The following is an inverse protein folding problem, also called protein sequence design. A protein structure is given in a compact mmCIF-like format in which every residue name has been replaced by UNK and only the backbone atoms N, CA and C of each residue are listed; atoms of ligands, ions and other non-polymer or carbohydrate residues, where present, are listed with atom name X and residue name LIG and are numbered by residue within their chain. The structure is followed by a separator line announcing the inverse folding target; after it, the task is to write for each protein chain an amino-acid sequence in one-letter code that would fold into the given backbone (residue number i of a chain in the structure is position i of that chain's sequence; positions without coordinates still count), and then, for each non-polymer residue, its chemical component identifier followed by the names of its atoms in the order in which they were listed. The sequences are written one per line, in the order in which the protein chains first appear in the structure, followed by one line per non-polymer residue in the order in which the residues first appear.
data_IF_196521181940
#
_entry.id   IF_196521181940
#
_cell.length_a   1.000
_cell.length_b   1.000
_cell.length_c   1.000
_cell.angle_alpha   90.00
_cell.angle_beta   90.00
_cell.angle_gamma   90.00
#
_symmetry.space_group_name_H-M   'P 1'
#
loop_
_entity.id
_entity.type
_entity.pdbx_description
1 polymer ?
#
# COMPACT_ATOMS: atom_id res chain seq x y z
N UNK A 1 -57.06 -3.58 17.84
CA UNK A 1 -56.05 -2.91 18.90
C UNK A 1 -55.59 -1.71 18.41
N UNK A 2 -56.12 -0.83 19.56
CA UNK A 2 -55.73 0.64 18.74
C UNK A 2 -54.40 1.56 19.36
N UNK A 3 -54.23 1.62 18.17
CA UNK A 3 -52.63 2.67 18.68
C UNK A 3 -53.03 3.87 19.08
N UNK A 4 -52.85 4.55 20.15
CA UNK A 4 -52.85 5.14 20.90
C UNK A 4 -53.05 6.86 20.31
N UNK A 5 -54.05 7.52 20.23
CA UNK A 5 -53.67 9.12 19.85
C UNK A 5 -52.56 9.72 20.60
N UNK A 6 -51.83 10.07 20.28
CA UNK A 6 -51.17 11.30 21.06
C UNK A 6 -51.76 12.50 20.45
N UNK A 7 -52.13 13.07 21.50
CA UNK A 7 -52.75 14.52 22.02
C UNK A 7 -51.51 15.11 22.54
N UNK A 8 -50.87 15.94 21.99
CA UNK A 8 -49.98 17.08 21.97
C UNK A 8 -50.82 18.77 22.50
N UNK A 9 -50.73 18.18 24.10
CA UNK A 9 -50.81 20.05 24.15
C UNK A 9 -50.01 20.72 23.74
N UNK A 10 -50.49 21.91 22.92
CA UNK A 10 -49.57 23.16 22.11
C UNK A 10 -48.23 23.80 22.96
N UNK A 11 -48.13 23.64 24.26
CA UNK A 11 -47.24 23.86 25.09
C UNK A 11 -45.96 23.30 25.37
N UNK A 12 -46.07 21.74 25.19
CA UNK A 12 -45.43 21.18 25.12
C UNK A 12 -44.47 19.99 23.47
N UNK A 13 -45.47 20.89 22.46
CA UNK A 13 -44.99 20.86 21.03
C UNK A 13 -43.62 21.11 21.00
N UNK A 14 -43.21 22.11 21.32
CA UNK A 14 -41.68 22.55 20.69
C UNK A 14 -41.20 22.41 21.59
N UNK A 15 -41.06 21.79 22.31
CA UNK A 15 -40.03 21.29 23.19
C UNK A 15 -39.73 19.49 22.22
N UNK A 16 -40.29 19.10 21.95
CA UNK A 16 -40.45 17.62 21.28
C UNK A 16 -39.89 17.60 20.18
N UNK A 17 -40.49 19.17 19.52
CA UNK A 17 -39.80 19.11 18.02
C UNK A 17 -38.23 19.62 18.04
N UNK A 18 -38.10 20.35 18.72
CA UNK A 18 -36.42 20.62 19.08
C UNK A 18 -35.53 19.30 19.36
N UNK A 19 -36.16 18.73 20.10
CA UNK A 19 -35.61 17.50 20.66
C UNK A 19 -35.23 16.33 19.65
N UNK A 20 -36.45 16.12 18.72
CA UNK A 20 -36.25 15.34 17.13
C UNK A 20 -35.71 16.09 16.29
N UNK A 21 -35.45 17.31 16.57
CA UNK A 21 -34.84 18.12 15.49
C UNK A 21 -32.88 18.03 15.93
N UNK A 22 -32.66 17.92 17.28
CA UNK A 22 -31.49 17.64 17.78
C UNK A 22 -31.03 16.12 17.81
N UNK A 23 -31.84 15.24 17.29
CA UNK A 23 -32.20 13.74 17.43
C UNK A 23 -31.74 13.35 15.94
N UNK A 24 -32.03 14.14 15.09
CA UNK A 24 -31.87 14.01 13.67
C UNK A 24 -30.68 14.85 13.02
N UNK A 25 -30.62 15.84 13.71
CA UNK A 25 -29.01 16.49 13.61
C UNK A 25 -27.81 15.57 13.68
N UNK A 26 -28.07 15.08 14.67
CA UNK A 26 -27.26 14.11 15.16
C UNK A 26 -26.97 12.56 14.60
N UNK A 27 -28.38 12.47 13.69
CA UNK A 27 -28.19 11.26 13.09
C UNK A 27 -27.35 11.54 11.83
N UNK A 28 -27.92 12.37 11.18
CA UNK A 28 -26.88 13.47 9.86
C UNK A 28 -25.81 13.57 10.21
N UNK A 29 -24.87 13.99 10.96
CA UNK A 29 -23.52 14.54 11.45
C UNK A 29 -22.92 13.14 11.91
N UNK A 30 -23.15 12.04 12.01
CA UNK A 30 -22.76 10.62 12.00
C UNK A 30 -22.62 10.22 10.86
N UNK A 31 -23.73 9.95 10.16
CA UNK A 31 -23.47 9.53 8.75
C UNK A 31 -22.63 10.37 8.00
N UNK A 32 -22.54 11.43 8.17
CA UNK A 32 -21.35 12.24 7.18
C UNK A 32 -20.06 12.23 7.81
N UNK A 33 -19.93 11.94 8.97
CA UNK A 33 -18.23 11.02 9.70
C UNK A 33 -18.16 9.83 8.71
N UNK A 34 -18.93 9.02 9.21
CA UNK A 34 -19.04 7.75 8.68
C UNK A 34 -18.42 7.28 7.01
N UNK A 35 -19.18 8.49 6.19
CA UNK A 35 -19.04 8.49 4.89
C UNK A 35 -17.59 9.04 4.56
N UNK A 36 -17.31 9.69 5.30
CA UNK A 36 -15.95 10.42 4.87
C UNK A 36 -14.92 8.89 5.25
N UNK A 37 -14.79 8.58 6.19
CA UNK A 37 -14.41 7.87 7.19
C UNK A 37 -13.96 6.58 6.00
N UNK A 38 -14.88 6.34 5.60
CA UNK A 38 -15.00 5.27 4.60
C UNK A 38 -14.29 5.36 3.28
N UNK A 39 -14.48 6.71 3.02
CA UNK A 39 -13.85 7.29 1.58
C UNK A 39 -12.25 7.05 1.66
N UNK A 40 -11.97 8.15 2.75
CA UNK A 40 -10.53 7.69 2.68
C UNK A 40 -9.82 6.37 3.00
N UNK A 41 -10.29 5.14 3.77
CA UNK A 41 -10.14 4.08 4.45
C UNK A 41 -9.67 3.16 2.73
N UNK A 42 -10.85 3.49 1.84
CA UNK A 42 -10.27 2.67 0.52
C UNK A 42 -9.72 3.28 0.16
N UNK A 43 -9.78 4.55 -0.43
CA UNK A 43 -8.62 5.22 -0.95
C UNK A 43 -6.97 4.77 -0.67
N UNK A 44 -6.62 5.09 0.88
CA UNK A 44 -5.54 4.35 1.27
C UNK A 44 -5.46 2.74 0.98
N UNK A 45 -6.54 1.93 0.59
CA UNK A 45 -5.98 0.60 0.42
C UNK A 45 -5.39 0.80 -1.14
N UNK A 46 -6.04 1.82 -1.68
CA UNK A 46 -5.95 1.43 -3.25
C UNK A 46 -4.28 1.82 -3.53
N UNK A 47 -4.11 3.07 -2.73
CA UNK A 47 -2.34 3.68 -2.86
C UNK A 47 -1.72 2.42 -2.70
N UNK A 48 -2.08 1.51 -1.15
CA UNK A 48 -0.91 0.60 -0.84
C UNK A 48 -0.82 -0.23 -1.99
N UNK A 49 -1.77 -1.02 -2.22
CA UNK A 49 -2.38 -1.94 -3.45
C UNK A 49 -1.50 -1.47 -4.95
N UNK A 50 -1.64 -0.40 -5.13
CA UNK A 50 -1.07 0.28 -6.19
C UNK A 50 0.56 0.38 -6.06
N UNK A 51 1.44 1.11 -4.68
CA UNK A 51 2.09 1.25 -4.25
C UNK A 51 3.51 -0.19 -4.21
N UNK A 52 2.17 -1.52 -3.87
CA UNK A 52 3.26 -2.76 -4.14
C UNK A 52 3.45 -2.99 -5.51
N UNK A 53 2.19 -2.92 -6.04
CA UNK A 53 2.23 -3.40 -7.79
C UNK A 53 3.88 -2.53 -8.36
N UNK A 54 3.78 -1.44 -7.94
CA UNK A 54 4.42 -0.55 -8.57
C UNK A 54 5.76 -0.38 -7.66
N UNK A 55 6.04 -1.03 -6.26
CA UNK A 55 7.57 -1.85 -6.14
C UNK A 55 7.76 -3.30 -6.94
N UNK A 56 6.65 -4.03 -7.03
CA UNK A 56 7.07 -5.32 -7.75
C UNK A 56 7.38 -5.54 -9.06
N UNK A 57 7.12 -4.02 -9.70
CA UNK A 57 7.87 -3.63 -10.99
C UNK A 57 8.93 -3.30 -11.38
N UNK A 58 9.08 -2.37 -10.32
CA UNK A 58 10.50 -2.03 -10.32
C UNK A 58 11.75 -3.15 -9.88
N UNK A 59 11.69 -3.95 -9.30
CA UNK A 59 12.01 -5.77 -9.08
C UNK A 59 12.10 -6.36 -9.64
N UNK A 60 11.24 -6.48 -10.65
CA UNK A 60 11.18 -7.50 -12.39
C UNK A 60 11.87 -6.94 -13.17
N UNK A 61 12.23 -4.97 -13.28
CA UNK A 61 13.25 -4.51 -14.29
C UNK A 61 14.65 -4.52 -13.51
N UNK A 62 14.57 -4.59 -12.57
CA UNK A 62 15.91 -4.94 -11.55
C UNK A 62 16.19 -6.12 -12.00
N UNK A 63 15.44 -7.31 -12.19
CA UNK A 63 15.79 -8.54 -12.08
C UNK A 63 16.19 -9.11 -13.72
N UNK A 64 15.34 -8.49 -14.31
CA UNK A 64 15.68 -8.30 -15.95
C UNK A 64 17.05 -7.84 -16.25
N UNK A 65 17.49 -6.65 -15.57
CA UNK A 65 18.74 -5.86 -16.06
C UNK A 65 20.09 -6.54 -15.56
N UNK A 66 19.70 -7.55 -14.27
CA UNK A 66 20.93 -8.39 -13.65
C UNK A 66 20.86 -9.78 -14.78
N UNK A 67 19.51 -10.03 -15.16
CA UNK A 67 19.76 -11.05 -16.41
C UNK A 67 20.83 -10.88 -17.64
N UNK A 68 19.99 -9.35 -18.19
CA UNK A 68 21.45 -9.18 -19.55
C UNK A 68 22.83 -8.69 -18.87
N UNK A 69 22.69 -7.99 -18.36
CA UNK A 69 23.80 -7.60 -17.79
C UNK A 69 24.43 -7.78 -16.16
N UNK A 70 25.13 -9.47 -15.91
CA UNK A 70 25.41 -9.74 -14.28
C UNK A 70 25.96 -8.96 -13.95
N UNK A 71 27.16 -8.35 -14.04
CA UNK A 71 27.47 -7.13 -13.47
C UNK A 71 27.02 -5.72 -13.09
N UNK A 72 26.03 -5.67 -13.42
CA UNK A 72 25.07 -4.32 -12.77
C UNK A 72 24.65 -4.43 -11.71
N UNK A 73 25.29 -3.03 -11.08
CA UNK A 73 24.83 -2.79 -9.57
C UNK A 73 24.15 -1.51 -9.09
N UNK A 74 24.24 -0.64 -10.34
CA UNK A 74 24.24 0.88 -10.23
C UNK A 74 22.78 1.17 -9.25
N UNK A 75 21.73 -0.02 -9.98
CA UNK A 75 20.36 0.60 -8.91
C UNK A 75 19.13 1.22 -10.12
N UNK A 76 18.28 1.54 -9.44
CA UNK A 76 17.28 3.17 -10.45
C UNK A 76 17.36 3.72 -9.39
N UNK A 77 17.90 5.03 -9.61
CA UNK A 77 16.99 6.59 -9.02
C UNK A 77 15.99 6.18 -9.50
N UNK A 78 15.00 7.23 -8.43
CA UNK A 78 13.55 7.52 -8.57
C UNK A 78 13.35 7.70 -9.59
N UNK A 79 12.48 6.62 -10.35
CA UNK A 79 11.62 6.64 -11.93
C UNK A 79 10.76 6.88 -12.05
N UNK A 80 9.85 7.49 -12.71
CA UNK A 80 8.27 7.95 -12.73
C UNK A 80 7.73 6.74 -13.38
N UNK A 81 6.94 6.13 -12.91
CA UNK A 81 5.81 4.82 -13.35
C UNK A 81 4.33 5.50 -13.00
N UNK A 82 3.55 5.39 -14.35
CA UNK A 82 2.06 5.64 -13.91
C UNK A 82 1.90 6.96 -13.35
N UNK A 83 1.10 6.87 -12.21
CA UNK A 83 1.08 7.53 -11.12
C UNK A 83 1.62 8.41 -10.12
N UNK A 84 3.01 7.00 -10.28
CA UNK A 84 3.67 6.87 -8.70
C UNK A 84 5.28 6.90 -9.59
N UNK A 85 6.53 6.49 -8.64
CA UNK A 85 7.76 6.06 -8.96
C UNK A 85 8.33 4.97 -8.09
N UNK A 86 8.92 4.31 -8.65
CA UNK A 86 9.76 3.22 -8.41
C UNK A 86 11.39 3.54 -8.01
N UNK A 87 12.03 2.86 -7.15
CA UNK A 87 13.84 2.73 -7.11
C UNK A 87 14.19 1.89 -6.44
N UNK A 88 15.36 1.64 -6.69
CA UNK A 88 15.92 0.11 -6.76
C UNK A 88 17.48 -0.09 -6.76
N UNK A 89 17.38 -0.52 -4.76
CA UNK A 89 18.93 -0.76 -4.54
C UNK A 89 19.37 -1.69 -4.72
N UNK A 90 20.26 -1.60 -5.60
CA UNK A 90 21.73 -3.24 -5.44
C UNK A 90 22.28 -3.37 -4.06
N UNK A 91 22.12 -4.26 -3.27
CA UNK A 91 23.44 -4.33 -2.36
C UNK A 91 24.11 -5.88 -2.85
N UNK A 92 25.80 -5.75 -2.55
CA UNK A 92 25.95 -6.94 -2.72
C UNK A 92 26.95 -7.64 -1.54
N UNK A 93 26.74 -8.67 -1.12
CA UNK A 93 27.32 -8.96 0.35
C UNK A 93 28.18 -10.22 -0.09
N UNK A 94 29.45 -10.27 0.32
CA UNK A 94 30.03 -11.35 0.07
C UNK A 94 30.42 -12.27 1.71
N UNK A 95 29.45 -13.87 1.59
CA UNK A 95 30.03 -14.24 3.19
C UNK A 95 30.68 -15.66 3.02
N UNK A 96 31.86 -15.96 3.07
CA UNK A 96 32.58 -16.90 2.89
C UNK A 96 32.96 -16.96 1.34
N UNK A 97 32.51 -17.88 0.77
CA UNK A 97 32.59 -18.49 -0.47
C UNK A 97 31.19 -18.34 -1.59
N UNK A 98 29.98 -17.94 -0.47
CA UNK A 98 28.84 -17.41 -1.23
C UNK A 98 28.82 -15.86 -1.72
N UNK A 99 28.33 -15.59 -3.02
CA UNK A 99 28.38 -13.95 -3.57
C UNK A 99 26.53 -14.37 -3.51
N UNK A 100 25.68 -13.25 -1.97
CA UNK A 100 25.12 -12.90 -2.28
C UNK A 100 24.62 -11.19 -2.59
N UNK A 101 23.48 -11.12 -3.57
CA UNK A 101 23.16 -10.05 -4.46
C UNK A 101 21.45 -10.05 -3.67
N UNK A 102 21.47 -8.59 -3.18
CA UNK A 102 19.84 -8.35 -2.30
C UNK A 102 19.43 -7.06 -3.60
N UNK A 103 18.28 -7.28 -4.01
CA UNK A 103 17.85 -6.19 -5.04
C UNK A 103 16.69 -5.82 -3.76
N UNK A 104 16.73 -4.47 -3.77
CA UNK A 104 15.25 -4.19 -2.82
C UNK A 104 14.97 -2.98 -3.64
N UNK A 105 13.54 -2.84 -4.08
CA UNK A 105 12.37 -1.95 -4.95
C UNK A 105 11.46 -1.21 -3.68
N UNK A 106 11.61 -0.17 -3.83
CA UNK A 106 10.80 1.07 -3.30
C UNK A 106 9.28 1.53 -4.57
N UNK A 107 8.55 1.41 -4.12
CA UNK A 107 7.07 1.85 -5.14
C UNK A 107 6.69 3.03 -4.06
N UNK A 108 6.36 4.08 -4.86
CA UNK A 108 5.34 4.97 -3.65
C UNK A 108 4.60 5.84 -5.03
N UNK A 109 3.65 6.33 -4.09
CA UNK A 109 2.08 6.91 -4.74
C UNK A 109 1.09 7.35 -3.59
N UNK A 110 0.80 8.91 -3.93
CA UNK A 110 -0.50 9.62 -2.64
C UNK A 110 0.77 9.40 -1.33
N UNK A 111 1.64 9.47 -1.46
CA UNK A 111 2.03 9.48 -0.09
C UNK A 111 2.74 8.17 0.89
N UNK A 112 1.83 6.93 -0.08
CA UNK A 112 2.21 5.27 0.76
C UNK A 112 3.84 4.99 -0.23
N UNK A 113 4.21 4.60 0.55
CA UNK A 113 5.48 3.74 0.05
C UNK A 113 5.56 2.18 0.59
N UNK A 114 5.67 1.71 -0.40
CA UNK A 114 6.22 0.08 -0.21
C UNK A 114 6.92 -0.65 -0.34
N UNK A 115 7.72 -1.38 -0.33
CA UNK A 115 9.11 -2.35 -0.46
C UNK A 115 9.18 -3.66 -0.37
N UNK A 116 9.83 -4.11 -1.46
CA UNK A 116 10.12 -5.64 -1.78
C UNK A 116 11.58 -6.07 -2.33
N UNK A 117 11.69 -7.25 -1.58
CA UNK A 117 13.47 -7.58 -1.36
C UNK A 117 13.25 -8.58 -1.88
N UNK A 118 14.41 -8.96 -2.68
CA UNK A 118 14.89 -10.25 -3.29
C UNK A 118 16.01 -10.50 -3.27
N UNK A 119 16.82 -11.75 -2.69
CA UNK A 119 18.21 -12.59 -2.53
C UNK A 119 18.31 -13.22 -3.28
N UNK A 120 19.39 -12.99 -3.93
CA UNK A 120 19.62 -13.94 -5.34
C UNK A 120 21.21 -14.62 -4.66
N UNK A 121 21.51 -15.65 -4.91
CA UNK A 121 23.06 -16.26 -4.73
C UNK A 121 23.68 -16.91 -5.62
N UNK A 122 24.72 -16.34 -6.09
CA UNK A 122 25.62 -17.08 -7.05
C UNK A 122 25.69 -18.67 -6.53
N UNK A 123 25.15 -19.58 -7.63
CA UNK A 123 25.67 -20.86 -7.83
C UNK A 123 26.97 -20.61 -8.60
N UNK A 124 27.56 -22.14 -8.39
CA UNK A 124 28.72 -21.87 -9.38
C UNK A 124 29.05 -23.38 -9.92
N UNK A 125 28.28 -24.68 -9.19
CA UNK A 125 28.10 -25.82 -9.03
C UNK A 125 28.79 -26.70 -10.21
N UNK A 126 28.32 -25.68 -11.52
CA UNK A 126 28.45 -26.85 -12.76
C UNK A 126 29.41 -25.68 -14.06
N UNK A 127 30.27 -24.69 -13.08
CA UNK A 127 31.14 -24.14 -14.41
C UNK A 127 30.47 -23.00 -14.85
N UNK A 128 29.25 -22.44 -15.17
CA UNK A 128 28.35 -21.87 -15.34
C UNK A 128 27.95 -20.86 -14.22
N UNK A 129 28.17 -19.65 -14.01
CA UNK A 129 27.76 -18.96 -13.34
C UNK A 129 26.25 -18.37 -13.08
N UNK A 130 25.76 -19.01 -12.46
CA UNK A 130 23.90 -18.49 -12.70
C UNK A 130 23.29 -18.09 -11.06
N UNK A 131 22.61 -16.92 -10.97
CA UNK A 131 21.94 -16.29 -9.88
C UNK A 131 20.68 -17.15 -9.53
N UNK A 132 20.59 -17.88 -8.37
CA UNK A 132 19.34 -18.47 -8.02
C UNK A 132 18.64 -17.58 -7.18
N UNK A 133 17.51 -17.98 -6.56
CA UNK A 133 16.63 -16.64 -5.48
C UNK A 133 17.47 -17.72 -4.19
N UNK A 134 17.36 -16.95 -3.16
CA UNK A 134 17.41 -18.21 -2.18
C UNK A 134 16.47 -16.55 -0.56
N UNK A 135 16.13 -17.54 0.28
CA UNK A 135 15.57 -16.96 1.27
C UNK A 135 16.51 -15.70 1.88
N UNK A 136 16.05 -14.64 2.11
CA UNK A 136 16.78 -13.81 3.68
C UNK A 136 16.32 -14.47 4.34
N UNK A 137 17.40 -15.57 5.03
CA UNK A 137 17.13 -15.67 6.70
C UNK A 137 17.49 -14.55 8.01
#
# INVERSE_FOLDING_TARGET
MKISGVNLNSETGGIILRIMFACATLVLIGIAIDSVLHNYQQSGQEEHRKALAISEYGLLVALQKITEHPSWRDGFEKTVYEDGWYRVEVRQNQNGDSLLLTIISHGGIGGVVETRECALMLDTSEGDSTWVRTSIQ
#
